data_IF_256689281031
#
_entry.id   IF_256689281031
#
_cell.length_a   1.000
_cell.length_b   1.000
_cell.length_c   1.000
_cell.angle_alpha   90.00
_cell.angle_beta   90.00
_cell.angle_gamma   90.00
#
_symmetry.space_group_name_H-M   'P 1'
#
loop_
_entity.id
_entity.type
_entity.pdbx_description
1 polymer ?
#
# COMPACT_ATOMS: atom_id res chain seq x y z
N UNK A 1 11.04 6.77 -2.37
CA UNK A 1 10.18 6.09 -2.25
C UNK A 1 8.73 5.91 -3.29
N UNK A 2 8.53 7.27 -3.23
CA UNK A 2 7.15 7.51 -2.89
C UNK A 2 7.16 7.71 -4.56
N UNK A 3 7.42 8.30 -5.70
CA UNK A 3 7.22 8.55 -7.23
C UNK A 3 7.16 6.94 -7.94
N UNK A 4 7.87 6.31 -7.42
CA UNK A 4 7.41 4.28 -7.96
C UNK A 4 5.76 4.00 -7.24
N UNK A 5 5.53 4.39 -6.16
CA UNK A 5 3.99 3.98 -5.79
C UNK A 5 2.95 4.77 -6.13
N UNK A 6 2.88 5.69 -6.39
CA UNK A 6 2.18 6.59 -7.34
C UNK A 6 1.95 6.54 -8.59
N UNK A 7 3.34 5.75 -9.20
CA UNK A 7 3.11 5.84 -10.91
C UNK A 7 2.73 4.42 -10.59
N UNK A 8 2.63 3.19 -10.08
CA UNK A 8 2.08 2.36 -9.99
C UNK A 8 0.54 1.89 -10.23
N UNK A 9 0.30 2.97 -8.82
CA UNK A 9 -1.47 3.00 -8.42
C UNK A 9 -1.63 3.76 -10.10
N UNK A 10 -1.31 4.55 -10.88
CA UNK A 10 -1.83 5.16 -11.97
C UNK A 10 -1.81 4.39 -13.01
N UNK A 11 -1.13 3.38 -13.06
CA UNK A 11 -0.78 1.96 -14.07
C UNK A 11 -1.80 0.47 -13.96
N UNK A 12 -2.08 0.92 -12.61
CA UNK A 12 -3.16 -0.18 -11.83
C UNK A 12 -4.65 0.09 -12.05
N UNK A 13 -5.10 1.50 -12.11
CA UNK A 13 -6.08 2.03 -12.21
C UNK A 13 -6.55 2.49 -13.43
N UNK A 14 -7.63 1.82 -13.63
CA UNK A 14 -8.41 1.96 -15.22
C UNK A 14 -8.85 3.42 -15.05
N UNK A 15 -8.61 4.23 -16.42
CA UNK A 15 -8.79 5.82 -17.04
C UNK A 15 -9.91 6.07 -16.08
N UNK A 16 -11.36 5.33 -16.46
CA UNK A 16 -12.81 5.83 -15.76
C UNK A 16 -12.30 5.96 -14.56
N UNK A 17 -11.79 5.15 -13.57
CA UNK A 17 -12.35 5.44 -11.90
C UNK A 17 -11.01 5.66 -11.59
N UNK A 18 -9.81 6.07 -12.13
CA UNK A 18 -8.58 6.43 -11.61
C UNK A 18 -8.71 7.38 -10.24
N UNK A 19 -9.72 8.33 -10.46
CA UNK A 19 -9.86 9.17 -9.78
C UNK A 19 -10.06 8.97 -8.62
N UNK A 20 -11.23 8.28 -8.21
CA UNK A 20 -12.13 8.04 -7.12
C UNK A 20 -11.51 7.25 -6.32
N UNK A 21 -10.40 5.88 -7.03
CA UNK A 21 -9.28 4.80 -6.77
C UNK A 21 -8.06 5.60 -5.93
N UNK A 22 -7.42 6.53 -6.86
CA UNK A 22 -6.38 7.09 -5.88
C UNK A 22 -7.47 8.17 -5.28
N UNK A 23 -8.30 8.55 -4.55
CA UNK A 23 -8.66 9.58 -3.59
C UNK A 23 -8.55 8.22 -2.29
N UNK A 24 -9.38 6.84 -3.06
CA UNK A 24 -9.82 6.32 -1.77
C UNK A 24 -8.32 5.96 -0.99
N UNK A 25 -7.10 5.41 -2.23
CA UNK A 25 -5.82 5.09 -1.39
C UNK A 25 -5.71 6.08 -1.07
N UNK A 26 -5.84 7.52 -0.81
CA UNK A 26 -4.74 8.73 0.13
C UNK A 26 -5.51 8.45 1.02
N UNK A 27 -6.91 8.56 1.24
CA UNK A 27 -7.53 8.68 2.75
C UNK A 27 -7.06 7.13 3.12
N UNK A 28 -7.57 5.87 2.44
CA UNK A 28 -6.52 4.62 3.16
C UNK A 28 -5.00 4.65 3.91
N UNK A 29 -4.54 5.29 3.11
CA UNK A 29 -2.86 5.67 3.57
C UNK A 29 -3.02 6.98 4.86
N UNK A 30 -3.60 7.93 4.61
CA UNK A 30 -3.65 8.73 6.01
C UNK A 30 -4.03 7.93 7.08
N UNK A 31 -5.48 7.07 6.89
CA UNK A 31 -6.17 6.57 8.01
C UNK A 31 -4.82 5.25 8.86
N UNK A 32 -4.13 4.43 8.24
CA UNK A 32 -3.13 3.78 8.55
C UNK A 32 -1.50 4.51 8.82
N UNK A 33 -1.12 6.07 8.32
CA UNK A 33 -0.41 7.25 9.24
C UNK A 33 -1.00 7.31 10.61
N UNK A 34 -2.67 7.98 10.64
CA UNK A 34 -2.76 8.03 11.86
C UNK A 34 -2.81 7.12 12.64
N UNK A 35 -3.60 5.63 12.30
CA UNK A 35 -3.49 4.91 13.33
C UNK A 35 -1.46 4.38 14.12
N UNK A 36 -0.79 4.41 12.98
CA UNK A 36 0.62 4.34 13.13
C UNK A 36 1.49 5.27 14.48
N UNK A 37 0.97 6.82 13.98
CA UNK A 37 1.27 7.75 14.59
C UNK A 37 0.42 7.55 16.14
N UNK A 38 -0.76 7.29 16.57
CA UNK A 38 -1.52 7.37 17.65
C UNK A 38 -0.96 5.87 18.06
N UNK A 39 -0.63 4.79 18.14
CA UNK A 39 -0.39 3.59 18.45
C UNK A 39 1.02 3.10 18.78
N UNK A 40 2.22 4.09 17.85
CA UNK A 40 3.72 4.13 17.98
C UNK A 40 4.25 4.98 19.71
N UNK A 41 3.72 5.52 20.31
CA UNK A 41 4.26 6.14 21.37
C UNK A 41 3.18 5.61 22.47
N UNK A 42 2.20 4.49 22.39
CA UNK A 42 1.80 4.16 23.44
C UNK A 42 2.46 2.44 23.41
N UNK A 43 3.10 1.91 22.31
CA UNK A 43 3.58 0.98 22.21
C UNK A 43 4.62 1.00 22.48
N UNK A 44 5.87 1.87 22.38
CA UNK A 44 7.22 2.11 22.83
C UNK A 44 7.27 2.55 24.18
N UNK A 45 6.24 3.21 25.18
CA UNK A 45 6.11 3.75 26.67
C UNK A 45 5.60 2.10 27.02
N UNK A 46 5.41 0.82 27.07
CA UNK A 46 4.68 -0.02 27.30
C UNK A 46 5.60 -1.17 27.12
N UNK A 47 6.29 -1.33 25.70
CA UNK A 47 6.91 -2.40 25.75
C UNK A 47 8.90 -2.04 25.37
N UNK A 48 9.17 -0.86 24.76
CA UNK A 48 9.94 -0.17 24.75
C UNK A 48 9.98 -0.01 23.13
N UNK A 49 11.21 0.82 22.73
CA UNK A 49 11.44 0.95 21.26
C UNK A 49 11.55 -0.42 20.21
N UNK A 50 12.63 -1.38 21.07
CA UNK A 50 13.18 -2.68 20.07
C UNK A 50 11.85 -3.28 19.67
N UNK A 51 10.92 -3.43 20.81
CA UNK A 51 9.98 -4.66 20.58
C UNK A 51 8.58 -4.13 19.73
N UNK A 52 8.50 -2.66 19.92
CA UNK A 52 7.94 -1.53 18.88
C UNK A 52 8.11 -1.97 17.25
N UNK A 53 9.60 -1.98 16.94
CA UNK A 53 9.75 -2.03 15.71
C UNK A 53 9.47 -3.66 15.33
N UNK A 54 9.71 -4.27 16.12
CA UNK A 54 9.79 -6.01 16.05
C UNK A 54 7.92 -6.20 15.63
N UNK A 55 6.94 -5.74 16.15
CA UNK A 55 5.83 -5.59 15.82
C UNK A 55 5.40 -5.13 14.63
N UNK A 56 5.58 -3.71 14.24
CA UNK A 56 5.07 -3.15 12.96
C UNK A 56 6.29 -3.75 11.75
N UNK A 57 6.95 -4.41 12.17
CA UNK A 57 8.31 -5.21 10.57
C UNK A 57 7.57 -6.91 11.07
N UNK A 58 6.68 -6.68 11.78
CA UNK A 58 5.90 -8.14 11.32
C UNK A 58 4.20 -7.71 10.25
N UNK A 59 4.02 -6.47 10.93
CA UNK A 59 3.09 -6.30 9.89
C UNK A 59 3.45 -6.06 8.33
N UNK A 60 4.68 -5.10 8.48
CA UNK A 60 4.92 -4.93 6.69
C UNK A 60 5.66 -6.52 6.62
N UNK A 61 5.94 -7.02 6.87
CA UNK A 61 6.28 -8.37 6.74
C UNK A 61 4.88 -9.39 5.92
N UNK A 62 3.91 -9.36 6.62
CA UNK A 62 2.28 -9.84 5.89
C UNK A 62 2.03 -8.99 4.66
N UNK A 63 2.40 -7.39 5.15
CA UNK A 63 1.76 -6.58 3.72
C UNK A 63 2.76 -7.02 2.19
N UNK A 64 3.77 -7.46 2.86
CA UNK A 64 4.84 -7.87 1.27
C UNK A 64 4.15 -8.85 1.16
N UNK A 65 3.97 -10.03 1.84
CA UNK A 65 3.27 -11.08 1.17
C UNK A 65 2.07 -10.73 0.58
N UNK A 66 0.89 -10.06 1.12
CA UNK A 66 -0.04 -9.67 0.63
C UNK A 66 0.52 -8.71 -1.20
N UNK A 67 0.66 -8.27 -0.80
CA UNK A 67 1.42 -7.52 -2.01
C UNK A 67 1.95 -8.29 -2.83
N UNK A 68 2.49 -8.95 -2.57
CA UNK A 68 3.22 -10.26 -3.57
C UNK A 68 2.63 -11.04 -4.32
N UNK A 69 1.50 -11.46 -3.68
CA UNK A 69 0.30 -12.54 -4.44
C UNK A 69 -1.13 -11.71 -4.53
N UNK A 70 -1.35 -10.64 -3.99
CA UNK A 70 -2.32 -9.72 -4.76
C UNK A 70 -2.39 -8.56 -5.84
N UNK A 71 -1.13 -7.86 -5.86
CA UNK A 71 -0.66 -7.59 -7.04
C UNK A 71 -0.18 -8.13 -8.45
N UNK A 72 -1.07 -7.71 -9.16
CA UNK A 72 -0.32 -8.40 -10.90
C UNK A 72 0.65 -7.95 -11.21
N UNK A 73 2.02 -8.54 -11.30
CA UNK A 73 2.78 -7.79 -12.07
C UNK A 73 2.59 -6.66 -13.22
N UNK A 74 2.55 -5.36 -12.96
CA UNK A 74 2.65 -4.47 -14.09
C UNK A 74 3.98 -3.93 -15.01
N UNK A 75 5.33 -4.43 -13.99
CA UNK A 75 6.46 -4.38 -15.36
C UNK A 75 6.54 -5.31 -16.95
N UNK A 76 6.53 -4.00 -17.35
CA UNK A 76 6.77 -4.42 -18.67
C UNK A 76 5.53 -4.44 -19.59
N UNK A 77 4.41 -4.65 -19.38
CA UNK A 77 3.20 -4.59 -20.09
C UNK A 77 2.61 -2.88 -20.50
N UNK A 78 1.80 -3.10 -21.76
CA UNK A 78 0.86 -1.85 -22.03
C UNK A 78 0.11 -1.60 -21.00
N UNK A 79 -0.03 0.01 -20.74
CA UNK A 79 -1.66 0.37 -20.08
C UNK A 79 -2.68 -0.62 -20.66
N UNK A 80 -2.86 -0.76 -21.97
CA UNK A 80 -3.97 -1.30 -22.38
C UNK A 80 -3.77 -2.99 -22.31
N UNK A 81 -2.74 -3.72 -21.89
CA UNK A 81 -2.65 -5.16 -21.61
C UNK A 81 -3.06 -4.83 -20.22
N UNK A 82 -2.64 -4.68 -19.44
CA UNK A 82 -2.90 -4.06 -17.93
C UNK A 82 -5.15 -4.36 -17.90
N UNK A 83 -4.85 -3.31 -18.29
CA UNK A 83 -6.50 -2.65 -18.51
C UNK A 83 -7.37 -4.16 -18.95
N UNK A 84 -7.08 -5.01 -19.79
CA UNK A 84 -7.19 -6.32 -20.19
C UNK A 84 -7.42 -7.09 -19.45
N UNK A 85 -6.16 -6.98 -18.53
CA UNK A 85 -6.34 -8.36 -17.48
C UNK A 85 -6.94 -8.09 -15.98
N UNK A 86 -6.79 -7.02 -15.77
CA UNK A 86 -7.80 -6.44 -14.84
C UNK A 86 -9.55 -6.75 -15.05
N UNK A 87 -9.84 -6.63 -16.59
CA UNK A 87 -11.38 -6.45 -16.92
C UNK A 87 -11.73 -7.88 -17.47
N UNK A 88 -11.01 -8.54 -16.92
CA UNK A 88 -11.71 -10.02 -17.58
C UNK A 88 -12.29 -10.90 -15.96
#
# INVERSE_FOLDING_TARGET
MAPVMWVLLSEIFPNRVRGVALGISVVTLWIAYLILTFTFPIMRESMGTAKTFWVYSGFLFIAFFVIKFALPETKGKSLEQIERDILK
#
